data_IF_441213445704
#
_entry.id   IF_441213445704
#
_cell.length_a   1.000
_cell.length_b   1.000
_cell.length_c   1.000
_cell.angle_alpha   90.00
_cell.angle_beta   90.00
_cell.angle_gamma   90.00
#
_symmetry.space_group_name_H-M   'P 1'
#
loop_
_entity.id
_entity.type
_entity.pdbx_description
1 polymer ?
#
# COMPACT_ATOMS: atom_id res chain seq x y z
N UNK A 1 -54.72 -41.69 -20.79
CA UNK A 1 -54.33 -40.54 -21.42
C UNK A 1 -55.06 -39.22 -20.61
N UNK A 2 -53.71 -38.52 -19.88
CA UNK A 2 -53.84 -36.83 -19.64
C UNK A 2 -52.73 -36.71 -19.93
N UNK A 3 -52.32 -35.31 -21.27
CA UNK A 3 -51.60 -34.63 -21.59
C UNK A 3 -51.57 -33.71 -20.17
N UNK A 4 -49.98 -33.78 -19.77
CA UNK A 4 -49.56 -32.58 -19.61
C UNK A 4 -48.94 -31.90 -20.88
N UNK A 5 -49.33 -30.60 -20.75
CA UNK A 5 -48.92 -29.28 -22.16
C UNK A 5 -47.48 -29.39 -21.82
N UNK A 6 -46.44 -29.63 -22.83
CA UNK A 6 -45.38 -29.68 -22.94
C UNK A 6 -45.12 -27.88 -23.28
N UNK A 7 -45.21 -26.79 -21.96
CA UNK A 7 -45.13 -25.92 -22.63
C UNK A 7 -43.74 -25.59 -23.66
N UNK A 8 -44.06 -24.29 -24.62
CA UNK A 8 -43.16 -23.87 -25.58
C UNK A 8 -41.48 -23.63 -25.13
N UNK A 9 -40.12 -24.75 -24.90
CA UNK A 9 -38.84 -24.42 -24.79
C UNK A 9 -38.13 -25.87 -24.47
N UNK A 10 -36.78 -25.00 -24.38
CA UNK A 10 -35.87 -26.19 -23.76
C UNK A 10 -35.67 -26.37 -22.70
N UNK A 11 -35.82 -28.13 -21.95
CA UNK A 11 -35.43 -28.39 -20.79
C UNK A 11 -34.05 -28.70 -20.30
N UNK A 12 -33.27 -28.67 -19.39
CA UNK A 12 -31.91 -29.02 -19.95
C UNK A 12 -31.20 -28.77 -18.42
N UNK A 13 -29.99 -29.39 -18.04
CA UNK A 13 -29.46 -29.14 -16.40
C UNK A 13 -27.69 -28.68 -17.06
N UNK A 14 -27.64 -27.00 -16.28
CA UNK A 14 -26.45 -26.76 -16.37
C UNK A 14 -25.55 -26.36 -14.77
N UNK A 15 -24.82 -26.85 -15.32
CA UNK A 15 -23.33 -27.30 -14.17
C UNK A 15 -22.49 -26.58 -13.82
N UNK A 16 -21.88 -25.83 -12.81
CA UNK A 16 -20.72 -24.95 -12.63
C UNK A 16 -21.47 -23.35 -12.73
N UNK A 17 -22.91 -22.81 -12.56
CA UNK A 17 -23.26 -21.85 -12.58
C UNK A 17 -23.51 -21.05 -11.44
N UNK A 18 -22.86 -19.84 -11.08
CA UNK A 18 -22.87 -19.21 -9.42
C UNK A 18 -24.94 -18.94 -9.50
N UNK A 19 -25.53 -18.81 -8.41
CA UNK A 19 -26.28 -17.97 -7.87
C UNK A 19 -26.93 -16.61 -8.34
N UNK A 20 -25.65 -16.06 -8.54
CA UNK A 20 -25.51 -14.27 -9.22
C UNK A 20 -25.79 -14.54 -10.14
N UNK A 21 -25.10 -15.45 -11.37
CA UNK A 21 -25.08 -15.23 -12.91
C UNK A 21 -26.43 -15.85 -12.95
N UNK A 22 -27.21 -16.66 -12.53
CA UNK A 22 -28.58 -16.98 -12.53
C UNK A 22 -29.25 -15.90 -12.54
N UNK A 23 -29.33 -14.70 -11.68
CA UNK A 23 -30.26 -14.09 -11.15
C UNK A 23 -29.75 -13.02 -12.36
N UNK A 24 -28.60 -12.52 -12.62
CA UNK A 24 -28.19 -11.60 -13.52
C UNK A 24 -29.17 -11.94 -14.52
N UNK A 25 -29.04 -13.43 -15.04
CA UNK A 25 -29.65 -13.95 -16.41
C UNK A 25 -31.22 -13.63 -16.45
N UNK A 26 -31.79 -13.62 -15.38
CA UNK A 26 -33.33 -13.65 -15.06
C UNK A 26 -33.22 -12.11 -15.52
N UNK A 27 -32.71 -11.23 -14.81
CA UNK A 27 -32.94 -9.68 -14.91
C UNK A 27 -32.67 -9.34 -16.33
N UNK A 28 -31.96 -9.66 -17.21
CA UNK A 28 -31.15 -9.73 -18.21
C UNK A 28 -31.96 -9.95 -19.43
N UNK A 29 -33.31 -11.20 -18.95
CA UNK A 29 -34.00 -11.43 -19.95
C UNK A 29 -36.00 -10.88 -20.66
N UNK A 30 -35.88 -9.66 -19.89
CA UNK A 30 -37.12 -8.96 -20.21
C UNK A 30 -38.35 -9.44 -19.77
N UNK A 31 -38.27 -11.05 -18.87
CA UNK A 31 -39.53 -11.69 -19.02
C UNK A 31 -40.22 -11.40 -17.63
N UNK A 32 -41.46 -11.09 -17.08
CA UNK A 32 -41.68 -11.87 -15.92
C UNK A 32 -41.48 -13.27 -15.42
N UNK A 33 -41.11 -13.43 -14.66
CA UNK A 33 -40.49 -14.57 -14.13
C UNK A 33 -40.24 -15.01 -12.40
N UNK A 34 -40.64 -16.37 -12.18
CA UNK A 34 -40.83 -16.78 -10.76
C UNK A 34 -39.16 -17.80 -11.00
N UNK A 35 -38.14 -17.46 -10.31
CA UNK A 35 -36.82 -18.00 -9.66
C UNK A 35 -37.17 -18.87 -9.06
N UNK A 36 -37.68 -20.35 -8.37
CA UNK A 36 -37.31 -20.99 -7.40
C UNK A 36 -36.04 -21.62 -7.17
N UNK A 37 -35.28 -21.44 -5.86
CA UNK A 37 -34.10 -22.07 -5.50
C UNK A 37 -34.01 -22.89 -4.56
N UNK A 38 -33.50 -24.20 -4.69
CA UNK A 38 -33.79 -24.95 -3.25
C UNK A 38 -32.41 -25.36 -3.08
N UNK A 39 -31.56 -24.86 -1.86
CA UNK A 39 -30.53 -25.34 -1.47
C UNK A 39 -30.94 -26.22 0.05
N UNK A 40 -30.06 -27.49 -0.14
CA UNK A 40 -30.75 -28.38 0.93
C UNK A 40 -32.16 -28.79 1.02
N UNK A 41 -32.58 -28.28 2.46
CA UNK A 41 -34.14 -28.36 2.78
C UNK A 41 -34.92 -27.14 2.76
N UNK A 42 -33.97 -25.82 2.04
CA UNK A 42 -34.67 -24.42 1.98
C UNK A 42 -35.05 -24.13 0.76
N UNK A 43 -36.65 -23.45 0.53
CA UNK A 43 -36.76 -23.01 -0.88
C UNK A 43 -37.12 -21.76 -0.71
N UNK A 44 -36.06 -21.18 -1.65
CA UNK A 44 -36.08 -19.53 -1.68
C UNK A 44 -36.72 -19.03 -3.14
N UNK A 45 -37.30 -18.03 -3.03
CA UNK A 45 -38.61 -17.73 -4.36
C UNK A 45 -38.21 -16.22 -4.42
N UNK A 46 -37.58 -16.20 -5.64
CA UNK A 46 -37.15 -14.89 -6.66
C UNK A 46 -38.62 -14.52 -7.34
N UNK A 47 -39.32 -13.30 -7.41
CA UNK A 47 -39.93 -12.39 -9.16
C UNK A 47 -39.29 -11.62 -8.95
N UNK A 48 -39.27 -11.61 -10.90
CA UNK A 48 -39.05 -10.76 -11.59
C UNK A 48 -39.63 -9.95 -12.38
N UNK A 49 -39.74 -8.41 -12.59
CA UNK A 49 -40.32 -7.85 -13.69
C UNK A 49 -39.86 -6.93 -14.35
N UNK A 50 -39.97 -6.35 -15.81
CA UNK A 50 -39.44 -5.02 -15.99
C UNK A 50 -37.58 -5.17 -15.98
N UNK A 51 -37.16 -6.35 -16.03
CA UNK A 51 -35.78 -6.91 -15.99
C UNK A 51 -35.43 -6.05 -14.21
N UNK A 52 -36.03 -6.01 -13.21
CA UNK A 52 -35.74 -5.74 -11.86
C UNK A 52 -36.44 -6.76 -10.74
N UNK A 53 -35.74 -6.58 -9.44
CA UNK A 53 -36.29 -8.12 -9.00
C UNK A 53 -37.11 -7.49 -7.49
N UNK A 54 -38.78 -7.88 -7.98
CA UNK A 54 -39.62 -6.94 -7.00
C UNK A 54 -40.29 -7.31 -5.89
N UNK A 55 -39.73 -8.91 -5.69
CA UNK A 55 -40.27 -9.86 -4.72
C UNK A 55 -39.52 -11.21 -4.44
N UNK A 56 -38.90 -10.88 -3.00
CA UNK A 56 -38.08 -12.74 -2.76
C UNK A 56 -38.83 -12.59 -1.57
N UNK A 57 -39.05 -14.26 -1.18
CA UNK A 57 -39.55 -15.16 -0.16
C UNK A 57 -38.55 -16.12 0.34
N UNK A 58 -37.89 -16.32 1.53
CA UNK A 58 -37.60 -17.49 1.84
C UNK A 58 -37.95 -17.58 3.82
N UNK A 59 -38.89 -18.82 3.83
CA UNK A 59 -39.53 -19.33 5.20
C UNK A 59 -40.63 -18.00 5.64
N UNK A 60 -40.16 -17.48 6.87
CA UNK A 60 -41.29 -16.52 7.41
C UNK A 60 -40.85 -14.95 6.03
N UNK A 61 -39.10 -14.51 6.06
CA UNK A 61 -38.88 -13.40 5.21
C UNK A 61 -39.40 -13.33 3.96
N UNK A 62 -39.47 -11.76 3.83
CA UNK A 62 -39.66 -11.14 2.58
C UNK A 62 -39.34 -9.93 2.26
N UNK A 63 -38.59 -9.70 1.04
CA UNK A 63 -38.18 -8.51 0.34
C UNK A 63 -36.74 -8.67 0.35
N UNK A 64 -35.66 -7.77 0.77
CA UNK A 64 -34.57 -7.84 0.55
C UNK A 64 -33.65 -8.65 1.60
N UNK A 65 -34.22 -8.71 2.45
CA UNK A 65 -33.87 -9.89 3.53
C UNK A 65 -34.03 -11.15 2.98
N UNK A 66 -34.62 -11.39 2.34
CA UNK A 66 -35.35 -13.00 1.83
C UNK A 66 -34.00 -13.20 1.15
N UNK A 67 -34.17 -11.95 0.18
CA UNK A 67 -33.37 -12.03 -1.23
C UNK A 67 -31.55 -12.57 -0.70
N UNK A 68 -30.98 -11.82 0.23
CA UNK A 68 -29.94 -11.84 0.76
C UNK A 68 -29.55 -12.93 1.32
N UNK A 69 -30.59 -13.62 1.86
CA UNK A 69 -30.36 -14.74 2.72
C UNK A 69 -30.17 -15.74 1.30
N UNK A 70 -31.11 -15.91 0.46
CA UNK A 70 -31.22 -16.98 -0.62
C UNK A 70 -29.67 -16.69 -1.02
N UNK A 71 -29.28 -15.60 -1.24
CA UNK A 71 -27.98 -15.62 -2.03
C UNK A 71 -26.73 -15.63 -1.25
N UNK A 72 -26.94 -16.30 0.06
CA UNK A 72 -25.78 -16.73 0.82
C UNK A 72 -25.27 -18.28 0.21
N UNK A 73 -26.25 -18.92 -0.40
CA UNK A 73 -26.09 -20.42 -0.45
C UNK A 73 -25.33 -20.74 -1.36
N UNK A 74 -24.64 -21.50 -0.81
CA UNK A 74 -23.31 -21.83 -1.27
C UNK A 74 -23.69 -22.64 -2.75
N UNK A 75 -24.78 -24.03 -2.45
CA UNK A 75 -24.70 -24.49 -4.09
C UNK A 75 -26.49 -24.93 -4.02
N UNK A 76 -26.67 -25.35 -4.99
CA UNK A 76 -28.52 -26.15 -4.93
C UNK A 76 -29.05 -26.39 -6.36
N UNK A 77 -30.24 -26.53 -6.28
CA UNK A 77 -30.87 -26.35 -7.39
C UNK A 77 -31.73 -25.19 -7.91
N UNK A 78 -32.38 -24.95 -9.15
CA UNK A 78 -32.94 -24.29 -9.37
C UNK A 78 -33.91 -24.49 -10.26
N UNK A 79 -35.18 -23.53 -10.62
CA UNK A 79 -36.42 -23.41 -11.39
C UNK A 79 -36.68 -22.31 -11.77
N UNK A 80 -36.67 -21.96 -13.27
CA UNK A 80 -36.69 -20.63 -13.81
C UNK A 80 -38.10 -20.79 -14.21
N UNK A 81 -39.62 -20.12 -14.11
CA UNK A 81 -40.78 -20.44 -15.09
C UNK A 81 -41.53 -18.75 -14.66
N UNK A 82 -42.17 -18.72 -15.84
CA UNK A 82 -42.41 -17.91 -16.16
C UNK A 82 -43.98 -17.40 -15.25
N UNK A 83 -43.88 -16.19 -14.68
CA UNK A 83 -44.93 -16.33 -13.72
C UNK A 83 -44.87 -14.40 -13.60
N UNK A 84 -46.24 -13.92 -12.83
CA UNK A 84 -46.43 -12.69 -12.46
C UNK A 84 -46.67 -12.93 -11.19
N UNK A 85 -45.96 -11.42 -10.35
CA UNK A 85 -46.89 -10.99 -9.19
C UNK A 85 -47.67 -10.12 -8.77
N UNK A 86 -48.06 -9.33 -8.40
CA UNK A 86 -48.66 -8.51 -7.89
C UNK A 86 -48.34 -7.77 -6.76
N UNK A 87 -47.35 -8.49 -6.35
CA UNK A 87 -46.68 -8.14 -4.91
C UNK A 87 -45.11 -7.65 -5.00
N UNK A 88 -45.25 -6.29 -4.65
CA UNK A 88 -43.82 -5.67 -4.95
C UNK A 88 -43.14 -5.58 -3.56
N UNK A 89 -41.39 -6.35 -2.99
CA UNK A 89 -41.55 -5.98 -1.56
C UNK A 89 -40.22 -5.88 -1.55
N UNK A 90 -39.26 -4.96 -2.55
CA UNK A 90 -37.98 -4.94 -3.05
C UNK A 90 -37.95 -3.33 -4.18
N UNK A 91 -37.35 -2.65 -3.66
CA UNK A 91 -37.67 -0.95 -4.08
C UNK A 91 -36.13 -0.78 -4.63
N UNK A 92 -35.21 -1.47 -3.88
CA UNK A 92 -33.49 -1.33 -4.78
C UNK A 92 -33.49 -1.64 -5.64
N UNK A 93 -32.86 -1.27 -7.31
CA UNK A 93 -32.07 -1.83 -8.31
C UNK A 93 -31.53 -3.40 -7.93
N UNK A 94 -31.53 -4.10 -8.93
CA UNK A 94 -31.39 -5.40 -8.66
C UNK A 94 -29.39 -5.54 -9.14
N UNK A 95 -28.67 -4.47 -9.43
CA UNK A 95 -27.28 -4.46 -9.57
C UNK A 95 -27.44 -4.06 -8.08
N UNK A 96 -27.76 -3.07 -7.60
CA UNK A 96 -27.99 -2.56 -5.50
C UNK A 96 -27.81 -3.72 -5.11
N UNK A 97 -28.71 -5.09 -4.78
CA UNK A 97 -29.03 -6.02 -4.21
C UNK A 97 -27.81 -6.64 -4.71
N UNK A 98 -27.24 -7.38 -5.45
CA UNK A 98 -26.57 -7.87 -6.44
C UNK A 98 -24.88 -7.31 -5.47
N UNK A 99 -24.82 -6.58 -5.49
CA UNK A 99 -23.51 -5.76 -5.18
C UNK A 99 -23.81 -6.02 -3.54
N UNK A 100 -25.13 -5.44 -2.62
CA UNK A 100 -25.20 -5.51 -1.58
C UNK A 100 -25.27 -6.75 -0.64
N UNK A 101 -25.36 -7.91 -1.77
CA UNK A 101 -25.36 -9.24 -1.20
C UNK A 101 -23.96 -9.94 -1.36
N UNK A 102 -22.93 -9.30 -2.58
CA UNK A 102 -22.40 -9.57 -2.26
C UNK A 102 -20.88 -9.04 -0.67
N UNK A 103 -20.81 -8.02 -0.89
CA UNK A 103 -21.04 -7.07 0.71
C UNK A 103 -21.29 -7.66 1.90
N UNK A 104 -22.35 -8.34 1.85
CA UNK A 104 -22.81 -8.79 2.93
C UNK A 104 -22.25 -10.24 3.14
N UNK A 105 -21.90 -10.59 1.57
CA UNK A 105 -21.22 -12.19 2.01
C UNK A 105 -19.97 -12.39 2.39
N UNK A 106 -19.20 -11.32 2.05
CA UNK A 106 -17.75 -10.90 2.51
C UNK A 106 -17.71 -10.26 4.03
N UNK A 107 -18.76 -9.70 4.22
CA UNK A 107 -18.94 -9.27 5.95
C UNK A 107 -19.51 -10.41 6.81
N UNK A 108 -19.82 -11.06 6.51
CA UNK A 108 -20.31 -12.77 6.97
C UNK A 108 -19.40 -13.80 7.00
N UNK A 109 -19.00 -13.51 6.04
CA UNK A 109 -16.91 -13.80 5.82
C UNK A 109 -16.49 -13.05 6.29
N UNK A 110 -16.36 -12.14 6.75
CA UNK A 110 -15.31 -11.32 8.32
C UNK A 110 -15.69 -11.53 9.49
N UNK A 111 -14.70 -12.33 10.10
CA UNK A 111 -14.91 -12.65 11.25
C UNK A 111 -14.90 -11.58 12.32
N UNK A 112 -16.21 -10.98 13.03
CA UNK A 112 -16.58 -10.70 13.87
C UNK A 112 -15.37 -10.84 15.27
N UNK A 113 -15.15 -9.83 16.01
CA UNK A 113 -13.63 -9.64 17.10
C UNK A 113 -14.71 -10.44 17.98
N UNK A 114 -14.23 -12.02 18.60
CA UNK A 114 -14.43 -13.13 19.66
C UNK A 114 -13.49 -14.15 19.55
N UNK A 115 -12.88 -14.18 19.89
CA UNK A 115 -12.20 -15.51 21.11
C UNK A 115 -13.04 -16.86 20.48
N UNK A 116 -12.68 -17.70 19.59
CA UNK A 116 -11.99 -18.89 19.98
C UNK A 116 -11.63 -19.47 18.44
N UNK A 117 -10.59 -19.98 18.59
CA UNK A 117 -9.63 -21.03 17.78
C UNK A 117 -10.57 -22.32 17.00
N UNK A 118 -10.07 -22.18 15.59
CA UNK A 118 -9.98 -23.46 14.88
C UNK A 118 -9.47 -23.31 13.57
N UNK A 119 -8.27 -23.89 13.13
CA UNK A 119 -7.23 -23.70 12.41
C UNK A 119 -7.25 -23.78 10.41
N UNK A 120 -7.96 -22.43 10.05
CA UNK A 120 -7.15 -23.17 8.44
C UNK A 120 -6.28 -21.74 8.32
N UNK A 121 -4.97 -22.43 7.58
CA UNK A 121 -3.84 -21.84 7.72
C UNK A 121 -4.05 -20.34 7.34
N UNK A 122 -4.29 -19.60 7.70
CA UNK A 122 -4.94 -17.79 6.89
C UNK A 122 -3.06 -17.10 7.50
N UNK A 123 -2.32 -17.73 6.96
CA UNK A 123 -1.18 -17.30 6.87
C UNK A 123 -0.66 -16.83 5.42
N UNK A 124 -0.29 -15.48 5.20
CA UNK A 124 0.15 -14.64 4.31
C UNK A 124 0.74 -15.37 3.40
N UNK A 125 0.60 -16.02 1.70
CA UNK A 125 0.89 -16.53 1.10
C UNK A 125 2.17 -15.77 0.23
N UNK A 126 3.33 -16.17 0.44
CA UNK A 126 4.73 -15.95 0.00
C UNK A 126 5.47 -16.71 -1.51
N UNK A 127 5.71 -16.11 -2.23
CA UNK A 127 6.69 -16.51 -3.61
C UNK A 127 8.19 -16.16 -3.21
N UNK A 128 8.87 -17.37 -3.11
CA UNK A 128 10.29 -16.13 -3.25
C UNK A 128 10.86 -16.73 -4.31
N UNK A 129 11.66 -15.82 -4.94
CA UNK A 129 12.22 -15.46 -5.95
C UNK A 129 13.85 -15.29 -6.32
N UNK A 130 14.58 -16.48 -6.36
CA UNK A 130 16.47 -16.21 -6.26
C UNK A 130 17.18 -16.99 -6.63
N UNK A 131 18.22 -17.40 -7.72
CA UNK A 131 18.91 -18.03 -8.16
C UNK A 131 19.77 -18.98 -7.55
N UNK A 132 20.29 -18.37 -6.06
CA UNK A 132 20.65 -18.84 -4.96
C UNK A 132 20.21 -20.15 -4.35
N UNK A 133 20.12 -21.07 -4.70
CA UNK A 133 19.25 -22.15 -3.37
C UNK A 133 19.62 -22.31 -2.06
N UNK A 134 20.67 -21.70 -2.08
CA UNK A 134 21.26 -21.14 -0.42
C UNK A 134 20.01 -20.68 0.20
N UNK A 135 20.10 -19.43 -0.29
CA UNK A 135 19.14 -18.10 -0.06
C UNK A 135 17.80 -18.48 -0.21
N UNK A 136 17.07 -18.93 -1.88
CA UNK A 136 16.09 -19.91 -1.24
C UNK A 136 15.51 -20.82 -0.18
N UNK A 137 16.43 -21.46 0.05
CA UNK A 137 15.93 -22.67 1.11
C UNK A 137 15.71 -21.60 2.43
N UNK A 138 17.04 -20.83 2.91
CA UNK A 138 17.18 -20.20 3.97
C UNK A 138 15.98 -18.93 4.33
N UNK A 139 15.04 -18.20 3.38
CA UNK A 139 14.11 -17.87 3.21
C UNK A 139 12.82 -18.84 3.52
N UNK A 140 12.68 -19.69 2.55
CA UNK A 140 11.65 -20.53 3.01
C UNK A 140 11.45 -20.87 4.61
N UNK A 141 12.78 -20.92 5.01
CA UNK A 141 13.33 -21.36 6.26
C UNK A 141 12.70 -20.23 7.19
N UNK A 142 12.89 -18.74 7.20
CA UNK A 142 12.65 -17.83 7.43
C UNK A 142 11.10 -17.51 7.72
N UNK A 143 10.42 -17.74 6.35
CA UNK A 143 8.94 -16.78 6.57
C UNK A 143 8.45 -18.49 7.03
N UNK A 144 8.33 -19.64 6.98
CA UNK A 144 7.51 -20.54 7.53
C UNK A 144 7.68 -20.83 8.98
N UNK A 145 9.23 -20.68 9.41
CA UNK A 145 9.09 -20.89 10.85
C UNK A 145 9.06 -19.74 11.75
N UNK A 146 10.08 -18.36 11.11
CA UNK A 146 10.41 -17.53 12.15
C UNK A 146 8.68 -16.57 12.22
N UNK A 147 8.24 -15.93 10.52
CA UNK A 147 7.21 -14.84 10.37
C UNK A 147 6.00 -15.39 10.15
N UNK A 148 5.91 -16.76 10.39
CA UNK A 148 4.93 -17.51 10.17
C UNK A 148 3.68 -16.71 8.57
N UNK A 149 4.40 -17.19 7.66
CA UNK A 149 3.78 -17.15 6.43
C UNK A 149 4.05 -18.69 5.49
N UNK A 150 3.08 -18.80 5.03
CA UNK A 150 3.16 -19.58 3.85
C UNK A 150 3.92 -19.92 2.65
N UNK A 151 5.02 -20.30 2.52
CA UNK A 151 5.37 -20.36 0.45
C UNK A 151 5.12 -21.07 -0.05
N UNK A 152 4.18 -20.57 -0.78
CA UNK A 152 3.40 -21.24 -2.03
C UNK A 152 4.41 -22.04 -3.04
N UNK A 153 5.32 -21.37 -3.36
CA UNK A 153 6.57 -21.62 -4.15
C UNK A 153 7.51 -20.97 -4.47
N UNK A 154 8.47 -21.30 -4.94
CA UNK A 154 9.51 -20.72 -5.35
C UNK A 154 10.30 -21.08 -6.54
N UNK A 155 11.10 -19.96 -7.17
CA UNK A 155 11.33 -19.93 -8.14
C UNK A 155 12.89 -19.52 -8.59
N UNK A 156 13.86 -19.83 -9.38
CA UNK A 156 15.05 -19.66 -9.70
C UNK A 156 15.27 -18.38 -10.69
N UNK A 157 14.22 -17.89 -11.30
CA UNK A 157 14.65 -17.06 -12.12
C UNK A 157 13.03 -15.42 -13.06
N UNK A 158 13.41 -14.99 -13.45
CA UNK A 158 12.02 -14.11 -13.64
C UNK A 158 11.05 -15.14 -14.94
N UNK A 159 11.60 -16.11 -15.71
CA UNK A 159 10.29 -17.01 -16.11
C UNK A 159 9.70 -17.94 -15.45
N UNK A 160 10.27 -18.60 -14.34
CA UNK A 160 9.76 -19.29 -13.58
C UNK A 160 8.72 -18.90 -12.50
N UNK A 161 8.90 -17.41 -12.41
CA UNK A 161 8.50 -16.64 -11.25
C UNK A 161 6.91 -16.45 -11.81
N UNK A 162 7.36 -15.68 -13.05
CA UNK A 162 5.86 -15.35 -14.13
C UNK A 162 4.72 -16.85 -14.68
N UNK A 163 5.55 -17.57 -14.71
CA UNK A 163 4.76 -18.88 -15.08
C UNK A 163 4.13 -19.17 -13.57
N UNK A 164 4.35 -19.21 -12.31
CA UNK A 164 3.86 -19.54 -11.10
C UNK A 164 3.41 -18.51 -11.08
N UNK A 165 2.85 -16.97 -11.18
CA UNK A 165 1.80 -15.76 -11.10
C UNK A 165 0.96 -16.38 -11.97
N UNK A 166 0.94 -16.88 -13.09
CA UNK A 166 -0.23 -17.41 -13.76
C UNK A 166 -1.30 -18.67 -13.27
N UNK A 167 -0.42 -19.33 -12.50
CA UNK A 167 -1.20 -20.32 -11.87
C UNK A 167 -1.66 -19.85 -10.23
N UNK A 168 -1.46 -19.31 -9.95
CA UNK A 168 -1.29 -19.02 -8.02
C UNK A 168 -1.20 -17.53 -8.25
N UNK A 169 -1.89 -16.79 -7.34
CA UNK A 169 -1.13 -15.42 -6.80
C UNK A 169 -0.85 -15.61 -5.62
N UNK A 170 0.40 -14.89 -5.05
CA UNK A 170 0.53 -14.73 -3.90
C UNK A 170 0.27 -13.61 -3.25
N UNK A 171 0.27 -13.35 -1.63
CA UNK A 171 0.12 -11.94 -0.99
C UNK A 171 1.53 -11.09 -1.32
N UNK A 172 2.60 -11.95 -1.33
CA UNK A 172 4.07 -11.17 -1.53
C UNK A 172 4.75 -11.77 -2.14
N UNK A 173 6.14 -11.07 -2.99
CA UNK A 173 6.91 -12.09 -3.96
C UNK A 173 8.04 -11.38 -3.46
N UNK A 174 9.14 -12.13 -2.79
CA UNK A 174 11.28 -11.45 -2.83
C UNK A 174 11.29 -11.98 -3.99
N UNK A 175 12.33 -11.14 -4.40
CA UNK A 175 12.88 -11.14 -6.05
C UNK A 175 14.15 -10.44 -5.93
N UNK A 176 15.22 -11.38 -6.12
CA UNK A 176 16.39 -10.80 -6.12
C UNK A 176 16.61 -10.21 -7.67
N UNK A 177 17.12 -9.30 -7.63
CA UNK A 177 17.24 -8.08 -9.18
C UNK A 177 18.45 -8.98 -10.06
N UNK A 178 19.54 -10.05 -9.75
CA UNK A 178 20.03 -10.23 -10.70
C UNK A 178 20.21 -11.53 -10.45
N UNK A 179 19.93 -11.92 -12.03
CA UNK A 179 18.93 -13.50 -11.95
C UNK A 179 18.84 -14.13 -13.41
N UNK A 180 20.15 -15.35 -13.85
CA UNK A 180 19.88 -16.01 -15.01
C UNK A 180 18.78 -15.85 -15.60
N UNK A 181 18.15 -16.08 -17.00
CA UNK A 181 17.43 -16.41 -17.87
C UNK A 181 16.87 -15.07 -17.92
N UNK A 182 15.73 -14.65 -17.04
CA UNK A 182 15.52 -13.18 -16.80
C UNK A 182 15.63 -12.76 -15.61
N UNK A 183 16.31 -11.15 -15.75
CA UNK A 183 16.21 -10.38 -14.82
C UNK A 183 15.44 -9.82 -13.93
N UNK A 184 15.79 -9.86 -12.61
CA UNK A 184 14.87 -9.13 -11.88
C UNK A 184 13.80 -7.90 -12.32
N UNK A 185 14.68 -6.79 -12.96
CA UNK A 185 13.74 -5.91 -13.84
C UNK A 185 12.92 -6.13 -14.62
N UNK A 186 13.00 -6.96 -15.27
CA UNK A 186 12.21 -7.83 -16.52
C UNK A 186 11.11 -8.76 -16.03
N UNK A 187 11.36 -8.98 -14.73
CA UNK A 187 10.50 -10.11 -14.10
C UNK A 187 9.54 -9.03 -13.70
N UNK A 188 9.83 -7.86 -12.60
CA UNK A 188 9.10 -7.35 -12.11
C UNK A 188 8.21 -6.28 -12.69
N UNK A 189 8.54 -6.03 -14.27
CA UNK A 189 8.11 -5.02 -15.30
C UNK A 189 6.65 -6.04 -15.43
N UNK A 190 7.16 -7.47 -15.78
CA UNK A 190 6.31 -8.34 -16.22
C UNK A 190 4.86 -8.75 -15.52
N UNK A 191 5.20 -8.58 -13.51
CA UNK A 191 4.22 -8.57 -12.28
C UNK A 191 3.51 -7.61 -12.52
N UNK A 192 4.37 -6.98 -12.70
CA UNK A 192 3.25 -5.21 -12.42
C UNK A 192 2.48 -5.04 -13.65
N UNK A 193 2.53 -5.45 -14.90
CA UNK A 193 1.61 -5.50 -15.97
C UNK A 193 0.46 -6.38 -15.88
N UNK A 194 1.09 -8.06 -15.22
CA UNK A 194 0.45 -8.79 -16.04
C UNK A 194 -0.89 -9.13 -14.46
N UNK A 195 -0.31 -9.03 -13.34
CA UNK A 195 -0.54 -9.92 -12.19
C UNK A 195 0.00 -9.09 -11.11
N UNK A 196 -0.21 -7.44 -10.83
CA UNK A 196 0.38 -6.92 -9.91
C UNK A 196 0.36 -7.24 -8.72
N UNK A 197 1.37 -7.32 -7.86
CA UNK A 197 1.85 -8.26 -6.74
C UNK A 197 2.53 -7.27 -6.13
N UNK A 198 2.77 -7.26 -4.84
CA UNK A 198 3.78 -6.67 -3.63
C UNK A 198 5.10 -7.10 -3.70
N UNK A 199 6.05 -7.10 -4.70
CA UNK A 199 7.25 -7.14 -4.31
C UNK A 199 8.41 -6.37 -3.76
N UNK A 200 9.03 -7.06 -2.72
CA UNK A 200 10.50 -7.11 -2.10
C UNK A 200 11.34 -7.28 -2.67
N UNK A 201 12.65 -6.37 -2.60
CA UNK A 201 13.34 -7.00 -3.44
C UNK A 201 14.66 -7.31 -2.30
N UNK A 202 14.99 -8.24 -2.98
CA UNK A 202 16.26 -9.20 -2.02
C UNK A 202 17.22 -9.00 -2.32
N UNK A 203 18.73 -7.88 -2.66
CA UNK A 203 19.43 -8.21 -2.90
C UNK A 203 20.69 -7.95 -2.34
N UNK A 204 22.39 -8.69 -2.89
CA UNK A 204 23.25 -7.55 -2.42
C UNK A 204 23.72 -6.32 -3.16
N UNK A 205 23.99 -5.18 -1.75
CA UNK A 205 24.33 -3.80 -1.90
C UNK A 205 25.37 -3.49 -2.57
N UNK A 206 25.62 -2.67 -3.64
CA UNK A 206 26.87 -1.89 -3.64
C UNK A 206 26.59 -0.78 -3.91
N UNK A 207 27.65 0.11 -3.72
CA UNK A 207 27.29 1.98 -4.22
C UNK A 207 26.71 1.73 -5.92
N UNK A 208 27.44 0.73 -6.74
CA UNK A 208 26.92 1.49 -8.10
C UNK A 208 25.52 0.71 -8.22
N UNK A 209 25.01 0.17 -7.51
CA UNK A 209 23.34 -0.76 -7.38
C UNK A 209 22.15 0.51 -6.98
N UNK A 210 22.95 1.42 -5.95
CA UNK A 210 22.17 2.55 -5.99
C UNK A 210 21.03 3.41 -6.97
N UNK A 211 21.04 3.00 -8.46
CA UNK A 211 20.57 3.98 -9.16
C UNK A 211 19.49 2.29 -9.39
N UNK A 212 20.38 1.39 -9.70
CA UNK A 212 19.12 0.23 -10.31
C UNK A 212 18.27 -0.01 -9.58
N UNK A 213 18.48 -0.28 -8.10
CA UNK A 213 17.25 -0.51 -6.54
C UNK A 213 15.81 1.02 -6.66
N UNK A 214 16.68 2.37 -7.23
CA UNK A 214 15.52 3.35 -7.88
C UNK A 214 14.67 2.94 -9.03
N UNK A 215 15.61 2.11 -9.81
CA UNK A 215 15.09 1.98 -10.92
C UNK A 215 13.62 0.77 -10.79
N UNK A 216 14.18 -0.26 -9.97
CA UNK A 216 12.71 -1.32 -9.65
C UNK A 216 11.85 -0.51 -8.55
N UNK A 217 12.55 0.58 -7.46
CA UNK A 217 11.35 1.22 -7.05
C UNK A 217 10.02 1.27 -8.26
N UNK A 218 10.49 2.83 -9.38
CA UNK A 218 9.52 2.78 -10.22
C UNK A 218 9.45 1.89 -11.00
N UNK A 219 9.66 0.72 -11.08
CA UNK A 219 9.08 -0.50 -11.85
C UNK A 219 7.92 -1.08 -10.55
N UNK A 220 7.71 -0.19 -9.63
CA UNK A 220 6.75 -0.90 -8.64
C UNK A 220 7.22 -1.69 -7.27
N UNK A 221 8.59 -2.01 -7.41
CA UNK A 221 8.76 -2.46 -5.88
C UNK A 221 8.27 -1.66 -4.95
N UNK A 222 7.63 -2.66 -3.62
CA UNK A 222 7.30 -2.08 -2.49
C UNK A 222 8.05 -1.39 -1.54
N UNK A 223 9.43 -2.56 -1.05
CA UNK A 223 10.82 -2.33 -0.32
C UNK A 223 11.80 -3.01 -0.91
N UNK A 224 12.74 -3.08 -0.08
CA UNK A 224 14.21 -3.27 -0.75
C UNK A 224 14.83 -3.97 0.86
N UNK A 225 15.32 -5.25 1.00
CA UNK A 225 15.90 -5.67 2.10
C UNK A 225 17.02 -6.55 1.28
N UNK A 226 18.33 -5.69 2.25
CA UNK A 226 19.95 -6.61 1.85
C UNK A 226 19.68 -8.20 1.72
N UNK A 227 20.09 -8.97 1.03
CA UNK A 227 21.08 -10.12 1.48
C UNK A 227 21.64 -10.55 2.81
N UNK A 228 21.71 -11.42 3.53
CA UNK A 228 22.49 -11.38 4.99
C UNK A 228 23.80 -11.98 4.72
N UNK A 229 24.35 -11.21 5.40
CA UNK A 229 25.86 -11.84 5.54
C UNK A 229 26.42 -12.50 7.05
N UNK A 230 25.77 -12.27 7.43
CA UNK A 230 26.25 -12.79 9.20
C UNK A 230 24.05 -12.91 10.08
N UNK A 231 24.56 -13.63 11.20
CA UNK A 231 23.08 -13.60 11.63
C UNK A 231 22.25 -12.49 12.30
N UNK A 232 23.20 -10.89 12.83
CA UNK A 232 22.61 -9.81 12.75
C UNK A 232 21.29 -9.87 12.05
N UNK A 233 22.05 -9.51 10.69
CA UNK A 233 21.38 -9.15 9.16
C UNK A 233 19.81 -10.11 9.31
N UNK A 234 20.34 -11.45 9.51
CA UNK A 234 19.02 -12.23 9.64
C UNK A 234 17.78 -11.99 10.37
N UNK A 235 18.08 -11.07 11.36
CA UNK A 235 17.49 -10.91 12.20
C UNK A 235 16.34 -9.35 11.86
N UNK A 236 17.44 -8.56 11.24
CA UNK A 236 16.87 -7.37 10.73
C UNK A 236 16.25 -7.58 9.65
N UNK A 237 16.36 -8.61 9.18
CA UNK A 237 15.61 -8.89 7.65
C UNK A 237 14.02 -9.91 8.03
N UNK A 238 14.14 -10.47 8.93
CA UNK A 238 12.75 -10.90 9.76
C UNK A 238 11.81 -10.02 10.05
N UNK A 239 12.34 -8.84 10.95
CA UNK A 239 11.84 -7.79 11.35
C UNK A 239 10.97 -7.12 10.49
N UNK A 240 12.03 -6.76 9.20
CA UNK A 240 11.14 -6.05 8.16
C UNK A 240 10.42 -6.72 7.42
N UNK A 241 10.57 -8.09 6.83
CA UNK A 241 9.74 -8.95 6.08
C UNK A 241 8.30 -8.77 7.39
N UNK A 242 8.31 -9.12 8.25
CA UNK A 242 7.07 -9.34 8.98
C UNK A 242 6.64 -7.96 9.15
N UNK A 243 7.40 -6.64 8.97
CA UNK A 243 6.55 -5.35 9.29
C UNK A 243 6.03 -5.03 7.57
N UNK A 244 6.43 -5.52 6.80
CA UNK A 244 5.74 -5.62 5.28
C UNK A 244 4.91 -6.78 5.32
N UNK A 245 4.39 -7.98 5.63
CA UNK A 245 4.04 -8.77 5.44
C UNK A 245 2.57 -8.10 6.49
N UNK A 246 2.44 -7.64 7.18
CA UNK A 246 1.95 -7.04 8.16
C UNK A 246 0.69 -5.77 7.38
N UNK A 247 1.43 -5.07 6.20
CA UNK A 247 0.95 -4.56 6.10
C UNK A 247 0.68 -4.87 4.23
N UNK A 248 0.38 -6.00 4.23
CA UNK A 248 0.82 -6.87 2.50
C UNK A 248 -0.77 -6.09 1.85
N UNK A 249 -1.64 -6.21 2.57
CA UNK A 249 -3.23 -6.52 2.15
C UNK A 249 -3.47 -4.92 1.62
N UNK A 250 -2.63 -3.81 2.60
CA UNK A 250 -3.22 -2.39 2.17
C UNK A 250 -2.13 -1.69 1.20
N UNK A 251 -1.60 -2.45 0.94
CA UNK A 251 -0.78 -2.36 -0.63
C UNK A 251 -1.37 -1.52 -1.76
N UNK A 252 -1.43 -0.76 -2.09
CA UNK A 252 -2.17 0.56 -3.36
C UNK A 252 -1.16 0.07 -4.85
N UNK A 253 -0.67 -1.18 -5.20
CA UNK A 253 0.19 -1.46 -6.27
C UNK A 253 -0.01 -0.78 -7.24
N UNK A 254 -1.32 -0.44 -7.81
CA UNK A 254 -1.76 0.28 -9.02
C UNK A 254 -1.59 1.48 -8.58
N UNK A 255 -1.03 2.16 -7.21
CA UNK A 255 -0.90 3.55 -7.40
C UNK A 255 0.65 3.78 -7.91
N UNK A 256 1.10 2.97 -7.99
CA UNK A 256 2.90 3.12 -8.64
C UNK A 256 2.67 3.84 -10.38
N UNK A 257 2.67 5.22 -9.84
CA UNK A 257 2.98 5.91 -10.89
C UNK A 257 4.39 5.57 -11.29
N UNK A 258 4.53 5.56 -12.57
CA UNK A 258 5.77 4.88 -13.28
C UNK A 258 6.97 6.70 -13.08
N UNK A 259 7.16 7.16 -12.17
CA UNK A 259 8.15 8.29 -12.43
C UNK A 259 9.15 8.28 -13.52
N UNK A 260 9.13 9.61 -14.03
CA UNK A 260 10.18 9.57 -15.04
C UNK A 260 11.68 9.52 -14.35
N UNK A 261 12.47 9.01 -15.09
CA UNK A 261 13.78 8.98 -14.61
C UNK A 261 14.07 10.66 -14.02
N UNK A 262 14.76 10.89 -13.38
CA UNK A 262 15.30 12.01 -13.18
C UNK A 262 16.32 12.85 -13.79
N UNK A 263 16.50 14.05 -14.63
CA UNK A 263 17.75 14.51 -15.23
C UNK A 263 18.89 15.07 -14.25
N UNK A 264 19.82 14.71 -14.23
CA UNK A 264 20.84 15.17 -12.97
C UNK A 264 20.73 16.51 -13.04
N UNK A 265 21.33 16.87 -12.23
CA UNK A 265 21.69 18.44 -12.10
C UNK A 265 22.06 19.16 -12.58
N UNK A 266 22.26 19.99 -13.22
CA UNK A 266 23.35 21.22 -14.67
C UNK A 266 24.16 21.51 -13.63
N UNK A 267 24.11 21.53 -12.20
CA UNK A 267 25.37 22.65 -11.40
C UNK A 267 25.22 21.87 -10.49
N UNK A 268 26.24 22.01 -8.80
CA UNK A 268 26.38 21.26 -8.06
C UNK A 268 26.79 22.57 -7.19
N UNK A 269 26.19 22.92 -6.26
CA UNK A 269 26.11 24.20 -5.35
C UNK A 269 27.50 24.10 -3.97
N UNK A 270 28.28 25.01 -4.03
CA UNK A 270 29.12 24.71 -2.88
C UNK A 270 28.59 25.12 -1.62
N UNK A 271 28.25 25.00 -0.88
CA UNK A 271 27.78 24.91 0.74
C UNK A 271 28.87 26.47 1.13
N UNK A 272 28.18 27.61 0.99
CA UNK A 272 28.29 28.69 2.24
C UNK A 272 28.76 28.66 3.81
N UNK A 273 28.78 27.75 4.57
CA UNK A 273 28.25 26.73 5.73
C UNK A 273 27.55 28.03 6.53
N UNK A 274 26.32 28.68 6.16
CA UNK A 274 25.71 29.22 6.87
C UNK A 274 24.64 28.20 7.82
N UNK A 275 24.29 28.84 8.84
CA UNK A 275 23.28 28.30 9.23
C UNK A 275 21.84 28.20 8.73
N UNK A 276 21.33 27.26 8.95
CA UNK A 276 19.73 27.40 8.11
C UNK A 276 19.24 28.11 9.01
N UNK A 277 18.35 28.80 7.93
CA UNK A 277 16.80 29.78 9.09
C UNK A 277 16.00 29.01 8.28
N UNK A 278 15.29 28.46 7.44
CA UNK A 278 13.98 27.09 7.10
C UNK A 278 14.70 26.00 7.46
N UNK A 279 13.55 25.27 7.71
CA UNK A 279 13.62 23.18 7.97
C UNK A 279 12.92 22.92 7.06
N UNK A 280 12.85 22.03 5.59
CA UNK A 280 12.15 21.55 5.38
C UNK A 280 12.13 19.74 5.48
N UNK A 281 11.38 19.06 6.69
CA UNK A 281 11.03 17.90 6.93
C UNK A 281 10.41 16.93 6.26
N UNK A 282 11.16 16.24 6.12
CA UNK A 282 10.35 14.85 4.64
C UNK A 282 10.60 13.90 5.82
N UNK A 283 9.42 13.41 5.96
CA UNK A 283 9.29 12.04 6.51
C UNK A 283 8.39 10.68 5.89
N UNK A 284 8.82 9.90 5.71
CA UNK A 284 8.19 8.62 4.86
C UNK A 284 8.59 7.36 5.81
N UNK A 285 7.65 6.00 4.95
CA UNK A 285 7.67 4.62 5.13
C UNK A 285 7.93 3.93 3.83
N UNK A 286 7.20 2.84 3.60
CA UNK A 286 6.89 1.79 2.74
C UNK A 286 6.18 3.12 1.53
N UNK A 287 6.98 2.93 0.70
CA UNK A 287 6.31 3.38 -0.71
C UNK A 287 7.23 5.03 -0.83
N UNK A 288 8.00 5.37 0.57
CA UNK A 288 8.11 7.05 0.12
C UNK A 288 9.43 6.70 -0.12
N UNK A 289 10.62 5.80 -0.59
CA UNK A 289 11.33 5.96 -1.47
C UNK A 289 11.10 6.58 -2.90
N UNK A 290 10.06 5.87 -3.68
CA UNK A 290 9.17 6.10 -5.04
C UNK A 290 8.97 7.53 -4.76
N UNK A 291 8.25 8.41 -3.74
CA UNK A 291 8.10 9.58 -3.69
C UNK A 291 9.32 10.29 -3.31
N UNK A 292 10.41 10.70 -2.99
CA UNK A 292 11.16 11.07 -2.99
C UNK A 292 12.50 11.17 -4.09
N UNK A 293 11.54 10.25 -4.72
CA UNK A 293 12.59 10.51 -6.63
C UNK A 293 11.91 11.68 -7.46
N UNK A 294 10.08 11.59 -6.73
CA UNK A 294 9.24 12.74 -7.59
C UNK A 294 9.51 14.27 -6.79
N UNK A 295 10.08 14.08 -5.49
CA UNK A 295 10.43 15.74 -4.83
C UNK A 295 11.73 16.41 -4.96
N UNK A 296 12.73 15.38 -4.41
CA UNK A 296 13.96 15.75 -4.34
C UNK A 296 14.73 16.06 -5.82
N UNK A 297 14.74 15.59 -6.56
CA UNK A 297 15.02 16.46 -7.52
C UNK A 297 14.03 17.38 -8.12
N UNK A 298 13.11 17.62 -8.19
CA UNK A 298 11.94 18.94 -8.07
C UNK A 298 11.79 20.58 -7.39
N UNK A 299 12.74 20.15 -5.88
CA UNK A 299 13.28 21.31 -5.47
C UNK A 299 13.97 22.27 -5.85
N UNK A 300 13.36 23.55 -5.59
CA UNK A 300 13.97 24.55 -6.06
C UNK A 300 14.92 25.07 -5.26
N UNK A 301 16.27 25.35 -5.35
CA UNK A 301 17.55 25.34 -5.02
C UNK A 301 17.32 27.00 -3.76
N UNK A 302 17.02 26.71 -2.73
CA UNK A 302 17.41 27.75 -1.63
C UNK A 302 18.53 27.60 -0.81
N UNK A 303 19.51 28.62 -0.56
CA UNK A 303 20.70 28.52 0.01
C UNK A 303 20.35 28.78 1.59
N UNK A 304 18.77 29.40 2.25
CA UNK A 304 19.08 29.37 3.80
C UNK A 304 17.84 28.38 4.01
N UNK A 305 17.45 27.25 3.47
CA UNK A 305 16.75 26.20 3.54
C UNK A 305 17.61 25.13 3.89
N UNK A 306 17.68 24.36 4.88
CA UNK A 306 18.59 22.75 5.32
C UNK A 306 17.21 21.60 4.84
N UNK A 307 17.09 20.54 4.15
CA UNK A 307 16.29 19.73 3.86
C UNK A 307 16.65 18.45 5.01
N UNK A 308 15.53 17.93 5.31
CA UNK A 308 16.04 16.65 6.66
C UNK A 308 14.84 15.74 5.95
N UNK A 309 15.45 14.48 5.39
CA UNK A 309 15.10 13.61 5.18
C UNK A 309 14.71 12.43 5.64
N UNK A 310 13.93 11.44 6.73
CA UNK A 310 13.83 10.26 7.47
C UNK A 310 13.10 9.57 7.06
N UNK A 311 13.51 8.38 6.66
CA UNK A 311 12.82 7.37 5.95
C UNK A 311 12.94 5.97 6.50
N UNK A 312 11.46 5.60 6.91
CA UNK A 312 11.81 4.00 7.67
C UNK A 312 11.98 2.88 6.47
N UNK A 313 13.40 2.37 6.33
CA UNK A 313 14.07 1.91 5.21
C UNK A 313 15.12 0.79 6.14
N UNK A 314 15.34 -0.28 5.13
CA UNK A 314 16.38 -1.38 6.22
C UNK A 314 17.60 -0.47 6.25
N UNK A 315 18.40 -0.75 7.10
CA UNK A 315 19.73 -0.24 7.10
C UNK A 315 21.11 -0.74 6.33
N UNK A 316 21.39 0.94 6.13
CA UNK A 316 22.81 0.46 5.43
C UNK A 316 22.17 1.08 3.83
N UNK A 317 20.78 1.13 3.82
CA UNK A 317 20.55 1.90 2.59
C UNK A 317 20.83 3.40 2.01
N UNK A 318 20.58 4.17 3.16
CA UNK A 318 20.65 5.55 3.47
C UNK A 318 21.81 6.37 2.73
N UNK A 319 23.09 5.33 3.16
CA UNK A 319 24.66 6.22 1.91
C UNK A 319 24.18 5.83 0.76
N UNK A 320 23.17 4.85 -0.17
CA UNK A 320 23.08 4.63 -1.55
C UNK A 320 22.22 5.75 -2.14
N UNK A 321 21.29 5.91 -0.99
CA UNK A 321 20.23 6.69 -1.37
C UNK A 321 20.83 7.93 -1.60
N UNK A 322 21.57 8.44 -0.42
CA UNK A 322 21.64 10.16 -0.55
C UNK A 322 23.05 10.01 -1.71
N UNK A 323 23.93 9.41 -1.95
CA UNK A 323 24.36 9.86 -3.04
C UNK A 323 23.44 9.35 -4.44
N UNK A 324 22.59 8.58 -4.24
CA UNK A 324 21.87 8.96 -5.46
C UNK A 324 20.97 10.01 -5.73
N UNK A 325 20.56 10.31 -4.94
CA UNK A 325 19.85 12.10 -4.98
C UNK A 325 20.77 12.99 -4.89
N UNK A 326 21.95 12.88 -4.40
CA UNK A 326 22.82 14.18 -4.61
C UNK A 326 23.24 13.64 -6.18
N UNK A 327 23.03 12.75 -6.90
CA UNK A 327 23.06 13.54 -8.46
C UNK A 327 22.42 13.92 -9.20
N UNK A 328 20.94 14.53 -8.74
CA UNK A 328 19.70 15.04 -9.04
C UNK A 328 19.48 16.29 -8.59
N UNK A 329 20.00 16.77 -7.25
CA UNK A 329 19.33 17.72 -6.76
C UNK A 329 20.41 18.71 -6.67
N UNK A 330 20.38 20.18 -6.90
CA UNK A 330 21.51 20.87 -6.73
C UNK A 330 21.58 21.17 -5.10
N UNK A 331 21.05 20.83 -4.14
CA UNK A 331 21.46 20.47 -2.44
C UNK A 331 22.82 19.64 -2.57
N UNK A 332 23.49 19.74 -1.67
CA UNK A 332 24.31 18.89 -1.38
C UNK A 332 23.74 17.74 0.14
N UNK A 333 23.99 16.89 -0.69
CA UNK A 333 23.03 15.54 -0.06
C UNK A 333 24.02 14.08 0.34
N UNK A 334 23.65 14.47 2.20
CA UNK A 334 24.48 13.26 2.51
C UNK A 334 23.83 12.58 3.57
N UNK A 335 24.63 11.59 4.64
CA UNK A 335 23.87 11.54 5.29
C UNK A 335 23.75 11.41 6.53
N UNK A 336 22.58 11.76 7.32
CA UNK A 336 22.23 12.23 8.66
C UNK A 336 23.54 11.29 9.71
N UNK A 337 23.79 12.64 9.51
CA UNK A 337 25.06 12.12 11.58
C UNK A 337 24.37 12.96 12.96
N UNK A 338 24.35 12.61 13.82
CA UNK A 338 24.12 12.99 15.14
C UNK A 338 25.28 14.19 15.32
N UNK A 339 24.69 15.64 16.10
CA UNK A 339 26.14 16.42 16.58
C UNK A 339 26.07 17.62 15.22
N UNK A 340 25.83 17.10 13.69
CA UNK A 340 25.90 17.97 12.77
C UNK A 340 24.94 19.16 12.96
N UNK A 341 25.31 19.94 12.36
CA UNK A 341 25.14 21.51 12.21
C UNK A 341 24.36 21.21 11.00
N UNK A 342 22.84 22.08 11.15
CA UNK A 342 21.96 22.14 9.80
C UNK A 342 22.27 23.20 9.54
N UNK A 343 22.67 23.14 7.91
CA UNK A 343 23.57 24.45 7.14
C UNK A 343 22.36 24.39 5.89
N UNK A 344 22.37 25.89 5.51
CA UNK A 344 21.48 26.23 4.18
C UNK A 344 21.91 25.65 3.22
N UNK A 345 21.13 25.57 2.07
CA UNK A 345 21.61 24.61 1.05
C UNK A 345 22.09 23.23 1.13
N UNK A 346 21.57 22.49 2.14
CA UNK A 346 21.68 21.53 2.52
C UNK A 346 20.84 20.09 2.89
N UNK A 347 20.87 18.75 2.10
CA UNK A 347 19.88 17.69 2.98
C UNK A 347 20.13 16.27 3.07
N UNK A 348 19.77 16.10 4.26
CA UNK A 348 20.43 15.44 4.92
C UNK A 348 19.31 14.18 4.94
N UNK A 349 19.53 12.92 4.50
CA UNK A 349 18.84 11.57 4.46
C UNK A 349 19.62 10.93 5.48
N UNK A 350 18.32 9.95 6.24
CA UNK A 350 18.83 9.46 7.25
C UNK A 350 17.62 8.29 7.25
N UNK A 351 17.53 7.55 8.60
CA UNK A 351 16.28 6.26 9.10
C UNK A 351 15.50 6.85 10.09
N UNK A 352 14.12 6.86 10.31
CA UNK A 352 13.46 7.74 10.99
C UNK A 352 13.71 7.10 12.20
N UNK A 353 14.27 5.47 12.36
CA UNK A 353 14.70 4.97 13.83
C UNK A 353 15.97 5.44 14.59
N UNK A 354 15.86 5.68 16.31
CA UNK A 354 16.48 6.52 16.93
C UNK A 354 15.57 7.86 17.16
N UNK A 355 16.64 8.52 18.71
CA UNK A 355 16.05 9.45 19.52
C UNK A 355 16.66 10.61 18.88
N UNK A 356 15.73 11.77 17.96
CA UNK A 356 16.53 13.31 17.22
C UNK A 356 15.88 14.12 18.04
N UNK A 357 16.48 15.18 18.07
CA UNK A 357 15.62 16.49 18.18
C UNK A 357 16.84 17.45 17.68
N UNK A 358 16.11 18.57 16.97
CA UNK A 358 17.09 19.84 17.15
C UNK A 358 17.46 20.61 18.25
N UNK A 359 18.32 21.06 18.08
CA UNK A 359 18.42 22.01 19.20
C UNK A 359 19.12 23.32 18.80
N UNK A 360 19.41 24.49 19.61
CA UNK A 360 20.17 25.68 18.67
C UNK A 360 21.95 25.36 20.13
N UNK A 361 23.09 25.45 19.39
CA UNK A 361 24.10 25.20 19.97
C UNK A 361 24.70 26.88 19.69
N UNK A 362 24.96 27.63 20.30
CA UNK A 362 25.35 28.78 20.08
C UNK A 362 24.58 29.86 18.94
N UNK A 363 23.22 29.50 18.84
CA UNK A 363 22.80 30.02 17.63
C UNK A 363 22.96 29.15 16.29
N UNK A 364 23.54 28.42 16.35
CA UNK A 364 23.60 27.37 15.31
C UNK A 364 22.37 26.23 15.41
N UNK A 365 21.46 25.67 14.72
CA UNK A 365 20.71 24.90 14.57
C UNK A 365 21.57 23.08 14.66
N UNK A 366 21.17 22.43 14.96
CA UNK A 366 22.06 21.19 15.00
C UNK A 366 21.25 19.90 15.75
N UNK A 367 21.40 18.92 15.19
CA UNK A 367 20.87 17.38 15.06
C UNK A 367 21.27 16.57 16.58
N UNK A 368 20.98 16.79 17.31
CA UNK A 368 21.27 16.04 18.38
C UNK A 368 19.88 14.45 18.84
N UNK A 369 21.17 13.77 19.41
CA UNK A 369 20.35 12.57 19.75
C UNK A 369 21.11 11.69 20.28
N UNK A 370 20.66 10.52 20.53
CA UNK A 370 21.58 9.16 20.26
C UNK A 370 20.67 8.04 19.57
N UNK A 371 21.64 7.04 18.47
CA UNK A 371 21.63 6.13 17.98
C UNK A 371 21.13 5.04 18.69
N UNK A 372 19.60 4.79 18.77
CA UNK A 372 19.05 3.28 19.55
C UNK A 372 19.56 2.55 18.86
N UNK A 373 19.76 0.90 19.03
CA UNK A 373 19.54 -0.04 18.30
C UNK A 373 18.37 -0.08 17.78
N UNK A 374 18.52 -0.56 16.32
CA UNK A 374 17.32 -0.86 15.66
C UNK A 374 16.33 -1.57 15.53
N UNK A 375 16.08 -2.61 17.04
CA UNK A 375 15.52 -3.27 17.84
C UNK A 375 14.26 -2.17 18.92
N UNK A 376 14.26 -0.84 18.92
CA UNK A 376 13.43 -0.49 19.03
C UNK A 376 12.68 -0.01 18.08
N UNK A 377 11.45 -0.20 17.45
CA UNK A 377 10.47 0.49 16.58
C UNK A 377 9.61 1.90 17.49
N UNK A 378 10.41 2.31 18.39
CA UNK A 378 9.95 3.93 19.32
C UNK A 378 10.82 5.12 18.29
N UNK A 379 9.87 4.92 17.29
CA UNK A 379 10.23 5.99 16.45
C UNK A 379 9.77 7.58 16.84
N UNK A 380 10.47 8.30 17.31
CA UNK A 380 10.74 9.59 18.30
C UNK A 380 10.47 10.64 17.24
N UNK A 381 9.99 10.69 15.85
CA UNK A 381 9.60 11.62 15.42
C UNK A 381 8.91 12.79 15.62
N UNK A 382 7.59 12.30 16.81
CA UNK A 382 6.99 13.87 17.63
C UNK A 382 8.16 14.47 18.32
N UNK A 383 9.03 14.16 19.14
CA UNK A 383 9.95 14.76 20.01
C UNK A 383 10.81 15.68 18.47
N UNK A 384 11.26 15.29 17.36
CA UNK A 384 11.63 15.82 16.53
C UNK A 384 11.00 16.54 15.73
N UNK A 385 9.43 16.72 15.60
CA UNK A 385 9.06 17.76 15.11
C UNK A 385 8.38 18.81 16.09
N UNK A 386 8.28 18.24 17.81
CA UNK A 386 8.22 19.47 18.54
C UNK A 386 9.58 20.27 18.50
N UNK A 387 10.70 19.67 18.48
CA UNK A 387 11.92 20.48 18.57
C UNK A 387 12.27 21.23 17.63
N UNK A 388 12.00 20.71 16.32
CA UNK A 388 12.09 21.10 15.48
C UNK A 388 11.23 22.55 15.12
N UNK A 389 9.35 22.57 15.14
CA UNK A 389 9.12 23.29 16.00
C UNK A 389 9.45 24.70 16.91
N UNK A 390 9.86 24.26 17.83
CA UNK A 390 10.20 25.17 18.85
C UNK A 390 11.66 26.24 18.20
N UNK A 391 12.85 25.67 17.33
CA UNK A 391 13.61 26.00 16.93
C UNK A 391 13.16 26.79 15.67
N UNK A 392 12.52 26.54 14.63
CA UNK A 392 12.07 27.24 13.41
C UNK A 392 10.43 28.24 13.42
N UNK A 393 9.90 27.64 14.38
CA UNK A 393 8.42 28.01 14.16
C UNK A 393 8.07 28.18 12.89
N UNK A 394 7.39 29.51 12.94
CA UNK A 394 7.09 29.60 10.91
C UNK A 394 7.65 29.06 10.06
N UNK A 395 8.69 28.94 10.06
CA UNK A 395 9.96 28.59 8.81
C UNK A 395 10.45 27.57 8.96
N UNK A 396 9.45 26.44 9.50
CA UNK A 396 9.17 24.86 9.85
C UNK A 396 8.14 24.26 8.16
N UNK A 397 8.55 23.77 7.76
CA UNK A 397 7.54 22.55 6.59
C UNK A 397 7.49 21.41 6.73
N UNK A 398 6.81 20.58 7.26
CA UNK A 398 7.14 19.13 7.17
C UNK A 398 5.92 18.42 6.29
N UNK A 399 6.17 17.36 5.42
CA UNK A 399 6.06 16.39 4.54
C UNK A 399 6.13 15.41 4.82
N UNK A 400 4.68 15.01 5.03
CA UNK A 400 4.40 13.79 5.23
C UNK A 400 4.39 12.55 4.35
N UNK A 401 5.04 11.84 4.12
CA UNK A 401 4.69 10.72 2.55
C UNK A 401 3.84 9.15 2.87
N UNK A 402 3.95 8.26 1.86
CA UNK A 402 3.55 7.31 2.04
C UNK A 402 3.92 6.26 3.44
N UNK A 403 3.53 5.53 4.08
CA UNK A 403 3.67 4.56 4.85
C UNK A 403 4.40 5.12 5.73
N UNK A 404 4.03 6.62 6.29
CA UNK A 404 4.74 6.81 7.76
C UNK A 404 3.95 6.64 8.76
N UNK A 405 4.56 5.31 9.81
CA UNK A 405 3.55 5.18 10.41
C UNK A 405 4.30 5.14 12.09
N UNK A 406 3.79 6.13 12.44
CA UNK A 406 4.51 7.49 13.41
C UNK A 406 3.31 8.13 14.43
N UNK A 407 3.38 7.41 15.61
CA UNK A 407 2.10 8.76 16.26
C UNK A 407 3.30 10.32 16.37
N UNK A 408 2.72 11.09 15.80
CA UNK A 408 2.90 12.60 15.21
C UNK A 408 1.66 13.46 15.91
N UNK A 409 1.06 13.22 16.91
CA UNK A 409 -0.18 13.69 17.04
C UNK A 409 0.54 15.25 18.06
N UNK A 410 1.64 15.17 18.87
CA UNK A 410 2.01 16.33 19.89
C UNK A 410 3.05 17.16 19.30
N UNK A 411 3.75 16.11 18.23
CA UNK A 411 4.42 17.07 17.26
C UNK A 411 4.07 18.07 16.30
N UNK A 412 2.94 17.52 15.61
CA UNK A 412 1.79 18.27 14.33
C UNK A 412 1.49 19.41 15.32
N UNK A 413 0.45 18.75 16.46
CA UNK A 413 0.04 20.64 17.26
C UNK A 413 1.25 21.23 17.28
N UNK A 414 2.24 21.07 18.00
CA UNK A 414 3.72 21.85 18.11
C UNK A 414 3.86 22.59 16.65
N UNK A 415 3.73 22.10 15.52
CA UNK A 415 4.17 22.76 14.47
C UNK A 415 3.02 23.86 14.04
N UNK A 416 2.37 23.58 13.86
CA UNK A 416 0.63 24.44 13.42
C UNK A 416 0.41 25.35 14.90
N UNK A 417 1.14 25.14 16.22
CA UNK A 417 0.84 26.34 16.98
C UNK A 417 2.05 27.54 16.99
N UNK A 418 3.11 27.13 16.56
CA UNK A 418 4.70 27.10 16.10
C UNK A 418 4.56 28.48 14.69
N UNK A 419 3.09 28.19 14.17
CA UNK A 419 3.01 28.81 12.36
C UNK A 419 3.33 27.74 11.44
N UNK A 420 4.04 26.74 11.84
CA UNK A 420 4.80 26.13 10.45
C UNK A 420 3.47 25.22 9.85
N UNK A 421 4.17 24.37 9.05
CA UNK A 421 3.47 24.28 7.96
C UNK A 421 3.48 22.71 7.65
N UNK A 422 2.20 22.10 7.51
CA UNK A 422 2.46 20.56 7.24
C UNK A 422 1.70 20.12 6.12
N UNK A 423 2.19 19.52 5.17
CA UNK A 423 1.59 18.97 3.82
C UNK A 423 1.62 17.32 3.60
N UNK A 424 0.38 16.96 3.61
CA UNK A 424 0.45 15.47 3.40
C UNK A 424 0.38 15.11 2.41
N UNK A 425 0.91 14.33 1.67
CA UNK A 425 0.63 13.25 0.22
C UNK A 425 -0.55 12.96 0.43
N UNK A 426 -1.92 13.02 -1.12
CA UNK A 426 -2.68 12.76 -0.84
C UNK A 426 -2.49 10.94 -1.02
N UNK A 427 -3.21 10.78 0.18
CA UNK A 427 -3.74 9.16 0.44
C UNK A 427 -3.92 8.21 -0.90
N UNK A 428 -4.76 8.46 -1.61
CA UNK A 428 -5.47 8.01 -2.71
C UNK A 428 -4.43 8.01 -3.70
N UNK A 429 -2.92 8.36 -3.44
CA UNK A 429 -1.80 8.87 -4.53
C UNK A 429 -1.45 7.81 -3.53
N UNK A 430 -1.01 6.74 -2.49
CA UNK A 430 0.09 6.68 -1.51
C UNK A 430 0.25 4.68 -1.99
N UNK A 431 1.51 4.15 -2.29
CA UNK A 431 1.57 2.76 -1.83
C UNK A 431 0.89 2.28 -0.88
N UNK A 432 0.79 2.80 0.41
CA UNK A 432 0.87 2.56 1.31
C UNK A 432 -0.13 3.96 2.37
N UNK A 433 -1.45 3.84 2.05
CA UNK A 433 -2.24 5.04 2.96
C UNK A 433 -2.69 4.58 4.08
N UNK A 434 -2.57 3.38 4.82
CA UNK A 434 -3.42 3.56 6.21
C UNK A 434 -2.90 4.37 6.87
N UNK A 435 -1.47 4.36 7.31
CA UNK A 435 -0.87 5.09 8.28
C UNK A 435 -1.00 6.71 8.20
N UNK A 436 -1.09 7.78 6.67
CA UNK A 436 -1.64 8.61 6.36
C UNK A 436 -2.68 9.10 6.75
N UNK A 437 -4.00 7.51 6.40
CA UNK A 437 -5.16 7.92 6.77
C UNK A 437 -5.24 8.46 8.04
N UNK A 438 -4.72 7.56 8.95
CA UNK A 438 -4.97 7.74 10.65
C UNK A 438 -4.36 9.57 10.57
N UNK A 439 -3.15 10.15 9.94
CA UNK A 439 -3.02 11.57 10.01
C UNK A 439 -3.79 12.23 10.01
N UNK A 440 -4.46 11.93 8.89
CA UNK A 440 -5.01 12.74 8.13
C UNK A 440 -6.42 13.25 8.61
N UNK A 441 -6.74 12.45 9.70
CA UNK A 441 -8.31 12.26 10.78
C UNK A 441 -7.82 13.29 11.99
N UNK A 442 -6.84 13.76 11.82
CA UNK A 442 -6.64 14.85 12.91
C UNK A 442 -6.51 16.12 12.54
N UNK A 443 -6.60 16.40 11.28
CA UNK A 443 -6.73 17.58 10.76
C UNK A 443 -6.05 18.65 10.53
N UNK A 444 -4.94 18.68 10.84
CA UNK A 444 -3.50 19.16 11.34
C UNK A 444 -2.57 19.97 10.16
N UNK A 445 -3.04 19.27 8.93
CA UNK A 445 -2.25 19.57 7.60
C UNK A 445 -3.15 21.29 7.10
N UNK A 446 -2.26 21.52 6.53
CA UNK A 446 -2.28 22.78 5.54
C UNK A 446 -2.96 22.31 4.13
N UNK A 447 -2.40 21.49 3.49
CA UNK A 447 -3.09 21.02 2.22
C UNK A 447 -2.66 19.38 2.06
N UNK A 448 -3.15 18.77 1.67
CA UNK A 448 -3.14 17.40 0.82
C UNK A 448 -2.44 17.68 -0.78
N UNK A 449 -1.44 17.02 -1.45
CA UNK A 449 -0.89 17.14 -2.71
C UNK A 449 -0.39 15.88 -2.99
N UNK A 450 -0.68 15.50 -4.60
CA UNK A 450 0.48 14.88 -5.06
C UNK A 450 2.27 14.96 -4.79
N UNK A 451 2.71 14.10 -4.82
CA UNK A 451 4.23 13.64 -4.62
C UNK A 451 4.81 14.74 -5.82
N UNK A 452 4.35 15.20 -7.00
CA UNK A 452 5.10 15.58 -8.00
C UNK A 452 4.91 17.12 -8.09
N UNK A 453 3.59 17.40 -7.24
CA UNK A 453 2.99 18.63 -6.89
C UNK A 453 3.48 19.74 -5.38
N UNK A 454 4.45 18.88 -4.79
CA UNK A 454 4.61 19.11 -3.47
C UNK A 454 6.14 19.99 -3.55
N UNK A 455 6.87 20.13 -4.46
CA UNK A 455 8.05 20.94 -5.13
C UNK A 455 7.76 22.19 -5.78
N UNK A 456 6.63 21.93 -6.41
CA UNK A 456 6.39 23.44 -6.62
C UNK A 456 5.41 24.24 -5.88
N UNK A 457 4.75 23.68 -5.12
CA UNK A 457 3.80 24.16 -3.72
C UNK A 457 4.63 24.82 -2.74
N UNK A 458 5.72 24.22 -2.63
CA UNK A 458 7.20 24.93 -1.63
C UNK A 458 7.44 25.80 -2.19
N UNK A 459 8.15 26.03 -3.98
CA UNK A 459 8.08 27.28 -4.45
C UNK A 459 7.37 28.17 -4.63
N UNK A 460 6.37 27.94 -4.27
CA UNK A 460 5.02 29.38 -4.57
C UNK A 460 4.53 29.50 -5.93
N UNK A 461 4.85 28.23 -6.85
CA UNK A 461 4.41 27.79 -7.92
C UNK A 461 2.57 27.49 -8.19
N UNK A 462 2.45 26.73 -6.98
CA UNK A 462 0.91 26.39 -7.09
C UNK A 462 0.01 27.48 -5.91
N UNK A 463 -1.11 27.88 -6.46
CA UNK A 463 -1.67 28.37 -5.45
C UNK A 463 -2.17 27.85 -4.55
N UNK A 464 -2.37 28.77 -2.99
CA UNK A 464 -2.92 27.91 -1.68
C UNK A 464 -3.87 26.85 -2.34
N UNK A 465 -3.67 25.23 -1.79
CA UNK A 465 -4.75 24.24 -2.19
C UNK A 465 -5.92 24.90 -1.67
N UNK A 466 -7.08 24.49 -1.81
CA UNK A 466 -8.38 24.63 -1.67
C UNK A 466 -8.46 23.90 0.13
N UNK A 467 -8.48 25.17 0.45
CA UNK A 467 -8.58 23.72 2.21
C UNK A 467 -10.05 22.88 2.08
N UNK A 468 -10.13 22.21 1.61
CA UNK A 468 -10.56 21.24 1.75
C UNK A 468 -11.33 20.62 3.06
#
# INVERSE_FOLDING_TARGET
MKKNSIGNGFVGEIEGLGLVDIVQFACLSGDDRKLSVLSEDNLGVLYFSDNEIIHAEFGELTGEEAFYRIMTWPSGTFSMLFAKTNQRSIDASWNFLLLEAARRIDEQNRPAASTTAEEGDGLPKVLVVDDSRFFTKAFVKLFEDQIKAKVVGTATNGKEALKFLEMQVPDLVTLDMTMPVMSGDVALKHIMIRSPAPVVLVSNFNEQLAFKMMDFMRYGAVDVVAKPVNPESWKLISERLQYILMNVHEFCVDNVSRAKSPKPAEKKITLAAKPADRLLLILGGLGGLLELQKIIPALEYDETTAVMVLQNMYPGIAQHLASYFNAFTPYAVSCLDIGEDLLGGQCRMGNCHGKRQVVLRQGMPLISGREDEFNKMSLDADNLLHSAAEVFGAKLSVVLLSGVDVDLKIGMEAVVRKGGRIILQEPESCLLPGPLEGIKSLALEECRLKPEDIAPYLAGHIPEAPRG
#
